data_IF_135238798145
#
_entry.id   IF_135238798145
#
_cell.length_a   1.000
_cell.length_b   1.000
_cell.length_c   1.000
_cell.angle_alpha   90.00
_cell.angle_beta   90.00
_cell.angle_gamma   90.00
#
_symmetry.space_group_name_H-M   'P 1'
#
loop_
_entity.id
_entity.type
_entity.pdbx_description
1 polymer ?
#
# COMPACT_ATOMS: atom_id res chain seq x y z
N UNK A 1 -3.78 -13.48 -4.72
CA UNK A 1 -2.74 -12.13 -5.66
C UNK A 1 -2.80 -11.49 -4.60
N UNK A 2 -1.49 -10.71 -4.30
CA UNK A 2 -1.10 -9.57 -3.16
C UNK A 2 -0.71 -8.36 -3.80
N UNK A 3 -1.25 -7.11 -3.19
CA UNK A 3 -1.44 -5.92 -4.02
C UNK A 3 -0.91 -5.01 -3.10
N UNK A 4 0.66 -4.54 -2.95
CA UNK A 4 1.39 -3.69 -1.99
C UNK A 4 1.06 -2.00 -2.49
N UNK A 5 0.91 -0.91 -1.32
CA UNK A 5 1.03 0.02 -1.98
C UNK A 5 1.92 0.60 -0.70
N UNK A 6 2.22 2.11 -1.30
CA UNK A 6 2.92 3.46 -0.43
C UNK A 6 3.94 2.19 0.51
N UNK A 7 4.88 1.79 -0.48
CA UNK A 7 5.85 1.38 0.54
C UNK A 7 7.11 2.36 0.56
N UNK A 8 6.78 2.76 0.27
CA UNK A 8 7.36 4.51 0.20
C UNK A 8 6.17 5.42 0.29
N UNK A 9 6.89 6.22 1.57
CA UNK A 9 5.58 7.11 2.13
C UNK A 9 5.60 8.23 1.55
N UNK A 10 5.89 8.42 0.87
CA UNK A 10 6.15 9.98 0.15
C UNK A 10 5.41 9.72 -1.38
N UNK A 11 4.79 8.43 -1.66
CA UNK A 11 4.61 7.87 -2.95
C UNK A 11 3.22 7.31 -2.74
N UNK A 12 2.04 8.67 -2.70
CA UNK A 12 0.56 7.96 -2.38
C UNK A 12 -0.19 7.29 -3.54
N UNK A 13 0.52 7.69 -4.20
CA UNK A 13 -1.01 7.10 -5.62
C UNK A 13 -1.26 6.01 -5.77
N UNK A 14 -0.21 4.84 -5.28
CA UNK A 14 -0.69 3.13 -5.13
C UNK A 14 -1.55 3.04 -4.55
N UNK A 15 -1.71 4.00 -2.93
CA UNK A 15 -2.49 3.95 -1.60
C UNK A 15 -3.99 4.04 -2.37
N UNK A 16 -4.23 4.96 -3.18
CA UNK A 16 -5.57 5.93 -4.14
C UNK A 16 -5.92 4.96 -4.53
N UNK A 17 -4.88 4.18 -5.79
CA UNK A 17 -5.98 3.12 -6.55
C UNK A 17 -5.99 2.12 -6.19
N UNK A 18 -5.51 1.75 -4.54
CA UNK A 18 -5.39 0.11 -4.44
C UNK A 18 -6.99 0.49 -3.98
N UNK A 19 -7.40 1.54 -3.27
CA UNK A 19 -8.63 1.45 -2.37
C UNK A 19 -10.01 1.48 -3.78
N UNK A 20 -9.29 2.65 -4.56
CA UNK A 20 -10.07 2.59 -5.50
C UNK A 20 -10.52 1.25 -6.21
N UNK A 21 -9.60 0.67 -6.34
CA UNK A 21 -9.94 -0.62 -7.18
C UNK A 21 -10.66 -2.00 -6.52
N UNK A 22 -10.63 -1.69 -4.96
CA UNK A 22 -11.14 -2.32 -3.94
C UNK A 22 -12.73 -1.96 -4.12
N UNK A 23 -13.04 -0.97 -4.21
CA UNK A 23 -14.55 -0.37 -4.42
C UNK A 23 -14.77 -0.42 -5.36
N UNK A 24 -14.21 -0.79 -6.62
CA UNK A 24 -14.39 -0.53 -8.12
C UNK A 24 -14.95 -2.14 -8.17
N UNK A 25 -14.42 -2.96 -8.03
CA UNK A 25 -14.46 -4.65 -7.51
C UNK A 25 -15.51 -5.43 -7.76
N UNK A 26 -16.06 -4.99 -6.09
CA UNK A 26 -16.90 -4.53 -5.42
C UNK A 26 -18.36 -4.49 -5.56
N UNK A 27 -18.55 -2.95 -6.37
CA UNK A 27 -19.48 -2.31 -6.83
C UNK A 27 -19.72 -3.12 -7.93
N UNK A 28 -18.64 -3.11 -9.17
CA UNK A 28 -19.23 -3.87 -10.13
C UNK A 28 -19.32 -5.17 -10.44
N UNK A 29 -19.53 -6.39 -9.64
CA UNK A 29 -19.75 -7.28 -8.75
C UNK A 29 -21.26 -7.28 -8.54
N UNK A 30 -21.44 -6.43 -8.01
CA UNK A 30 -22.94 -5.71 -7.31
C UNK A 30 -23.43 -5.56 -8.46
N UNK A 31 -23.81 -5.03 -9.22
CA UNK A 31 -24.31 -4.27 -10.36
C UNK A 31 -24.24 -5.43 -11.66
N UNK A 32 -23.89 -6.40 -11.30
CA UNK A 32 -23.48 -7.91 -12.21
C UNK A 32 -22.53 -7.61 -13.22
N UNK A 33 -21.50 -6.93 -13.39
CA UNK A 33 -20.51 -7.34 -13.81
C UNK A 33 -19.64 -8.28 -14.33
N UNK A 34 -19.47 -9.39 -15.14
CA UNK A 34 -18.90 -10.36 -15.30
C UNK A 34 -17.58 -10.72 -14.53
N UNK A 35 -16.57 -9.62 -15.73
CA UNK A 35 -15.39 -9.76 -15.24
C UNK A 35 -15.05 -9.37 -13.68
N UNK A 36 -15.92 -8.35 -12.90
CA UNK A 36 -15.46 -8.38 -11.75
C UNK A 36 -15.78 -9.78 -10.86
N UNK A 37 -16.85 -9.93 -11.45
CA UNK A 37 -17.18 -11.35 -10.30
C UNK A 37 -16.08 -12.37 -10.79
N UNK A 38 -15.90 -12.77 -11.81
CA UNK A 38 -14.86 -13.41 -12.42
C UNK A 38 -13.63 -13.99 -11.50
N UNK A 39 -13.76 -12.14 -11.48
CA UNK A 39 -11.83 -12.16 -10.82
C UNK A 39 -12.36 -12.26 -9.25
N UNK A 40 -13.11 -11.93 -8.45
CA UNK A 40 -13.46 -11.96 -7.03
C UNK A 40 -13.61 -13.59 -6.76
N UNK A 41 -14.43 -14.28 -7.32
CA UNK A 41 -14.62 -16.02 -7.31
C UNK A 41 -13.62 -16.95 -7.85
N UNK A 42 -12.20 -16.66 -8.75
CA UNK A 42 -11.65 -16.81 -9.04
C UNK A 42 -10.19 -16.78 -8.10
N UNK A 43 -10.37 -15.96 -7.30
CA UNK A 43 -8.70 -14.99 -7.48
C UNK A 43 -8.93 -14.46 -5.93
N UNK A 44 -8.33 -15.32 -4.64
CA UNK A 44 -8.05 -14.43 -3.59
C UNK A 44 -7.08 -13.22 -3.81
N UNK A 45 -8.11 -11.82 -3.31
CA UNK A 45 -6.61 -10.62 -3.37
C UNK A 45 -6.97 -9.87 -1.91
N UNK A 46 -5.82 -10.27 -1.39
CA UNK A 46 -4.83 -9.63 -0.34
C UNK A 46 -4.07 -7.88 -1.18
N UNK A 47 -4.94 -7.12 -0.74
CA UNK A 47 -4.58 -5.43 -0.66
C UNK A 47 -4.35 -4.53 0.52
N UNK A 48 -2.91 -4.09 0.84
CA UNK A 48 -2.50 -3.58 1.42
C UNK A 48 -2.32 -1.74 1.20
N UNK A 49 -2.96 -1.32 1.55
CA UNK A 49 -3.12 -0.33 0.61
C UNK A 49 -2.18 1.08 1.75
N UNK A 50 -1.78 0.50 2.52
CA UNK A 50 -0.29 1.97 2.95
C UNK A 50 0.25 0.51 3.49
N UNK A 51 1.24 0.32 3.11
CA UNK A 51 2.46 -0.58 3.73
C UNK A 51 3.37 0.19 4.76
N UNK A 52 3.38 1.63 4.63
CA UNK A 52 4.06 2.59 5.36
C UNK A 52 3.32 3.80 5.78
N UNK A 53 2.63 3.26 6.95
CA UNK A 53 1.65 4.34 7.55
C UNK A 53 2.45 5.80 8.18
N UNK A 54 3.54 5.12 8.55
CA UNK A 54 3.86 6.57 9.50
C UNK A 54 5.27 6.96 8.37
N UNK A 55 5.97 6.50 7.19
CA UNK A 55 6.54 7.21 6.27
C UNK A 55 5.42 7.98 5.54
N UNK A 56 4.06 7.30 5.39
CA UNK A 56 2.89 8.21 4.87
C UNK A 56 2.93 9.52 5.57
N UNK A 57 2.17 9.09 7.11
CA UNK A 57 1.78 10.33 7.73
C UNK A 57 2.80 11.33 8.36
N UNK A 58 4.50 11.23 8.07
CA UNK A 58 5.92 11.72 8.57
C UNK A 58 6.30 12.64 6.93
N UNK A 59 5.97 11.95 5.93
CA UNK A 59 6.42 12.21 4.69
C UNK A 59 5.61 13.31 3.92
N UNK A 60 6.16 13.72 2.92
CA UNK A 60 5.87 15.17 1.76
C UNK A 60 5.87 14.00 0.92
N UNK A 61 4.86 14.50 -0.10
CA UNK A 61 4.25 14.01 -1.29
C UNK A 61 5.55 13.93 -2.42
N UNK A 62 6.18 12.95 -3.55
CA UNK A 62 7.26 13.72 -4.11
C UNK A 62 8.38 13.86 -3.72
N UNK A 63 8.58 14.45 -2.51
CA UNK A 63 9.74 14.82 -1.99
C UNK A 63 10.78 13.49 -1.97
N UNK A 64 12.00 14.12 -2.73
CA UNK A 64 13.36 13.11 -3.08
C UNK A 64 14.38 13.75 -2.35
N UNK A 65 14.49 14.55 -1.50
CA UNK A 65 15.49 15.00 -0.75
C UNK A 65 16.35 14.95 0.62
N UNK A 66 17.28 14.70 0.48
CA UNK A 66 17.61 14.57 2.18
C UNK A 66 17.12 13.28 3.06
N UNK A 67 17.51 13.35 4.00
CA UNK A 67 17.39 11.93 5.02
C UNK A 67 15.63 11.65 5.22
N UNK A 68 14.93 11.98 4.32
CA UNK A 68 13.44 11.73 3.92
C UNK A 68 13.18 10.60 3.45
N UNK A 69 14.22 10.11 2.94
CA UNK A 69 14.01 8.65 2.10
C UNK A 69 13.81 7.56 3.27
N UNK A 70 13.82 7.93 4.52
CA UNK A 70 13.49 6.63 5.70
C UNK A 70 11.73 6.74 5.58
N UNK A 71 11.26 8.19 5.31
CA UNK A 71 9.81 7.94 4.75
C UNK A 71 9.46 7.67 3.97
N UNK A 72 10.35 7.53 2.83
CA UNK A 72 10.00 6.76 1.58
C UNK A 72 9.90 5.30 1.74
N UNK A 73 10.23 4.53 2.55
CA UNK A 73 10.39 3.18 3.16
C UNK A 73 9.85 3.08 3.82
N UNK A 74 10.46 2.75 4.77
CA UNK A 74 10.16 2.02 6.14
C UNK A 74 10.44 3.14 6.94
N UNK A 75 9.15 3.60 7.77
CA UNK A 75 9.61 4.33 9.21
C UNK A 75 10.75 3.77 9.56
N UNK A 76 11.52 4.97 10.15
CA UNK A 76 12.69 4.98 11.05
C UNK A 76 12.61 3.85 12.22
N UNK A 77 11.76 4.09 12.99
CA UNK A 77 10.89 3.34 14.13
C UNK A 77 10.96 1.92 13.59
N UNK A 78 10.01 1.48 12.38
CA UNK A 78 9.83 -0.21 12.24
C UNK A 78 11.69 -0.61 11.64
N UNK A 79 12.53 0.76 11.22
CA UNK A 79 14.00 0.48 10.24
C UNK A 79 14.30 0.01 11.99
N UNK A 80 14.50 0.22 12.48
CA UNK A 80 15.15 0.44 13.98
C UNK A 80 14.44 -1.03 14.98
N UNK A 81 13.27 -0.91 14.72
CA UNK A 81 12.86 -2.31 15.21
C UNK A 81 13.51 -4.13 14.43
N UNK A 82 13.39 -3.71 13.28
CA UNK A 82 13.97 -4.87 12.49
C UNK A 82 14.76 -5.15 12.55
N UNK A 83 16.13 -3.81 12.88
CA UNK A 83 17.59 -4.18 12.97
C UNK A 83 18.02 -3.96 14.15
N UNK A 84 17.55 -3.96 15.15
CA UNK A 84 17.51 -3.67 16.57
C UNK A 84 17.69 -5.20 17.03
N UNK A 85 16.94 -6.11 16.35
CA UNK A 85 16.88 -7.57 17.11
C UNK A 85 18.18 -7.95 16.30
N UNK A 86 19.06 -8.35 17.22
CA UNK A 86 19.44 -9.56 17.16
C UNK A 86 19.75 -10.49 16.27
N UNK A 87 18.96 -11.09 15.38
CA UNK A 87 18.30 -11.63 14.38
C UNK A 87 18.06 -11.37 12.95
N UNK A 88 17.65 -9.92 13.09
CA UNK A 88 17.47 -8.84 11.96
C UNK A 88 18.55 -8.14 11.23
#
# INVERSE_FOLDING_TARGET
>A
MKLVGNMHGNEPVGRELLIHLAKYLLHSKRHGDARASSILRSTDLYILPTMNPDGFARGQEGRCAGGNYGYGRLSEGMTTLLHASPSV
#
